data_IF_243446252897
#
_entry.id   IF_243446252897
#
_cell.length_a   1.000
_cell.length_b   1.000
_cell.length_c   1.000
_cell.angle_alpha   90.00
_cell.angle_beta   90.00
_cell.angle_gamma   90.00
#
_symmetry.space_group_name_H-M   'P 1'
#
loop_
_entity.id
_entity.type
_entity.pdbx_description
1 polymer ?
#
# COMPACT_ATOMS: atom_id res chain seq x y z
N UNK A 1 -14.94 -6.41 13.16
CA UNK A 1 -14.86 -5.68 12.05
C UNK A 1 -15.56 -5.35 10.70
N UNK A 2 -16.71 -4.92 10.90
CA UNK A 2 -17.25 -5.10 9.62
C UNK A 2 -16.80 -3.98 8.73
N UNK A 3 -16.45 -4.18 7.36
CA UNK A 3 -16.02 -3.27 6.08
C UNK A 3 -14.82 -3.19 5.88
N UNK A 4 -14.08 -4.26 6.21
CA UNK A 4 -12.45 -4.56 5.45
C UNK A 4 -12.82 -5.12 4.29
N UNK A 5 -11.65 -5.61 3.42
CA UNK A 5 -12.17 -7.20 2.60
C UNK A 5 -11.22 -8.03 3.24
N UNK A 6 -10.91 -8.38 4.20
CA UNK A 6 -10.39 -9.34 4.79
C UNK A 6 -10.45 -9.57 5.94
N UNK A 7 -10.98 -10.95 6.51
CA UNK A 7 -11.59 -11.23 7.57
C UNK A 7 -10.51 -11.31 9.10
N UNK A 8 -8.55 -11.30 8.56
CA UNK A 8 -7.97 -11.18 9.60
C UNK A 8 -7.82 -9.22 9.50
N UNK A 9 -6.74 -9.59 10.96
CA UNK A 9 -6.56 -7.75 10.94
C UNK A 9 -5.06 -7.50 10.98
N UNK A 10 -4.31 -8.49 10.26
CA UNK A 10 -3.21 -8.41 10.31
C UNK A 10 -2.72 -7.35 9.29
N UNK A 11 -2.96 -7.23 7.54
CA UNK A 11 -2.70 -6.60 6.82
C UNK A 11 -2.97 -5.17 7.71
N UNK A 12 -4.03 -5.01 8.48
CA UNK A 12 -4.06 -3.29 8.80
C UNK A 12 -2.45 -3.41 10.00
N UNK A 13 -2.13 -4.55 10.81
CA UNK A 13 -1.39 -4.31 11.80
C UNK A 13 0.16 -4.06 10.89
N UNK A 14 0.67 -4.82 9.67
CA UNK A 14 1.13 -4.61 9.26
C UNK A 14 1.57 -3.02 8.31
N UNK A 15 0.52 -2.39 7.57
CA UNK A 15 0.54 -1.55 7.42
C UNK A 15 0.37 -0.03 8.31
N UNK A 16 -0.01 -0.40 9.06
CA UNK A 16 0.13 0.72 10.56
C UNK A 16 2.18 0.66 10.96
N UNK A 17 2.24 -0.83 11.07
CA UNK A 17 3.92 -0.49 11.37
C UNK A 17 4.13 -0.21 10.86
N UNK A 18 4.45 -0.03 9.16
CA UNK A 18 5.31 0.36 7.75
C UNK A 18 4.69 2.12 8.18
N UNK A 19 3.54 2.41 8.58
CA UNK A 19 3.53 3.86 8.33
C UNK A 19 4.48 4.40 9.58
N UNK A 20 4.82 3.45 10.81
CA UNK A 20 5.21 4.16 11.87
C UNK A 20 6.73 3.96 11.65
N UNK A 21 7.42 2.88 10.98
CA UNK A 21 8.62 2.62 10.16
C UNK A 21 9.31 3.87 9.22
N UNK A 22 8.46 4.49 8.54
CA UNK A 22 8.33 5.84 7.82
C UNK A 22 8.11 6.98 7.87
N UNK A 23 7.81 7.06 9.65
CA UNK A 23 7.37 8.34 9.80
C UNK A 23 5.91 9.20 9.86
N UNK A 24 5.26 8.29 9.52
CA UNK A 24 4.08 8.66 8.65
C UNK A 24 2.87 9.61 10.06
N UNK A 25 2.07 10.36 9.70
CA UNK A 25 1.46 10.72 10.66
C UNK A 25 0.37 9.05 10.84
N UNK A 26 -0.05 9.17 12.28
CA UNK A 26 -1.21 8.04 12.65
C UNK A 26 -2.53 8.00 11.36
N UNK A 27 -2.66 7.12 11.13
CA UNK A 27 -3.95 6.90 9.94
C UNK A 27 -5.08 6.29 10.22
N UNK A 28 -6.19 7.33 9.78
CA UNK A 28 -7.67 6.80 10.73
C UNK A 28 -7.67 5.77 9.96
N UNK A 29 -8.90 4.83 10.57
CA UNK A 29 -9.60 3.44 9.84
C UNK A 29 -9.83 3.48 8.75
N UNK A 30 -10.88 5.40 8.55
CA UNK A 30 -11.19 5.53 6.93
C UNK A 30 -10.38 5.30 6.07
N UNK A 31 -8.73 5.85 6.26
CA UNK A 31 -7.55 6.22 5.60
C UNK A 31 -7.30 4.81 5.36
N UNK A 32 -6.92 4.06 5.98
CA UNK A 32 -6.87 2.59 5.95
C UNK A 32 -7.41 1.77 5.33
N UNK A 33 -9.09 1.35 4.96
CA UNK A 33 -9.94 1.46 3.93
C UNK A 33 -10.18 1.61 2.70
N UNK A 34 -9.58 3.20 2.77
CA UNK A 34 -9.40 3.71 1.35
C UNK A 34 -8.10 3.02 0.86
N UNK A 35 -7.35 3.00 1.56
CA UNK A 35 -5.69 2.41 1.45
C UNK A 35 -6.02 1.02 0.46
N UNK A 36 -6.72 0.21 1.19
CA UNK A 36 -6.64 -1.56 1.05
C UNK A 36 -7.85 -1.71 -0.66
N UNK A 37 -8.68 -0.42 -0.22
CA UNK A 37 -9.81 -0.48 -1.68
C UNK A 37 -9.07 -0.24 -2.71
N UNK A 38 -8.33 0.92 -2.74
CA UNK A 38 -7.07 1.35 -3.63
C UNK A 38 -6.08 0.31 -4.19
N UNK A 39 -5.63 -0.72 -3.67
CA UNK A 39 -4.86 -1.54 -4.12
C UNK A 39 -5.84 -3.00 -4.28
N UNK A 40 -6.93 -3.14 -3.99
CA UNK A 40 -7.94 -4.01 -5.30
C UNK A 40 -8.09 -5.34 -4.42
N UNK A 41 -7.06 -6.00 -3.55
CA UNK A 41 -6.71 -7.00 -2.95
C UNK A 41 -7.45 -8.53 -3.14
N UNK A 42 -7.58 -9.66 -3.34
CA UNK A 42 -8.16 -10.99 -3.11
C UNK A 42 -7.32 -11.85 -2.75
N UNK A 43 -5.88 -11.79 -2.75
CA UNK A 43 -4.57 -12.31 -1.95
C UNK A 43 -4.65 -11.80 -0.61
N UNK A 44 -4.68 -12.12 0.38
CA UNK A 44 -4.34 -11.88 1.76
C UNK A 44 -3.13 -11.71 2.02
N UNK A 45 -2.43 -13.32 2.07
CA UNK A 45 -1.56 -13.83 2.34
C UNK A 45 0.02 -12.94 1.60
N UNK A 46 -0.17 -13.12 -0.04
CA UNK A 46 0.59 -12.57 -0.42
C UNK A 46 0.49 -10.96 -0.15
N UNK A 47 -0.39 -10.13 0.24
CA UNK A 47 -0.48 -9.01 0.84
C UNK A 47 0.45 -8.39 1.87
N UNK A 48 0.52 -9.58 2.87
CA UNK A 48 0.91 -9.20 3.79
C UNK A 48 2.47 -9.47 3.90
N UNK A 49 2.83 -10.46 2.44
CA UNK A 49 4.49 -10.67 2.73
C UNK A 49 4.68 -9.50 1.93
N UNK A 50 3.97 -8.90 1.04
CA UNK A 50 4.40 -7.49 0.13
C UNK A 50 5.05 -6.68 1.27
N UNK A 51 3.59 -6.23 1.89
CA UNK A 51 4.10 -5.23 3.61
C UNK A 51 5.38 -5.81 4.28
N UNK A 52 5.50 -6.88 4.59
CA UNK A 52 6.58 -7.12 5.25
C UNK A 52 7.99 -7.22 4.29
N UNK A 53 7.68 -7.26 3.56
CA UNK A 53 9.38 -7.09 1.88
C UNK A 53 9.50 -4.96 2.41
N UNK A 54 8.62 -4.68 2.00
CA UNK A 54 8.25 -2.92 1.86
C UNK A 54 9.13 -2.58 3.64
N UNK A 55 8.17 -3.00 4.68
CA UNK A 55 8.99 -3.20 5.72
C UNK A 55 10.54 -2.77 6.22
N UNK A 56 10.94 -4.31 5.82
CA UNK A 56 12.50 -4.63 5.76
C UNK A 56 13.13 -3.80 4.44
N UNK A 57 12.78 -3.49 3.60
CA UNK A 57 13.70 -2.79 2.58
C UNK A 57 13.38 -1.93 1.82
N UNK A 58 12.42 -1.23 2.06
CA UNK A 58 11.72 0.12 1.53
C UNK A 58 12.44 1.09 2.41
N UNK A 59 12.63 2.14 0.63
CA UNK A 59 13.51 3.65 1.17
C UNK A 59 11.92 4.41 1.69
N UNK A 60 10.97 4.33 1.90
CA UNK A 60 9.58 5.17 1.90
C UNK A 60 8.32 4.05 2.05
N UNK A 61 7.21 5.05 2.75
CA UNK A 61 5.74 4.25 2.90
C UNK A 61 5.12 3.75 2.02
N UNK A 62 5.03 2.52 1.95
CA UNK A 62 4.76 1.73 0.30
C UNK A 62 3.42 2.35 -0.08
N UNK A 63 3.03 2.85 -1.24
CA UNK A 63 1.99 3.68 -1.85
C UNK A 63 0.67 2.63 -2.46
N UNK A 64 -0.61 2.42 -2.27
CA UNK A 64 -1.00 1.30 -2.98
C UNK A 64 -0.63 1.02 -3.96
N UNK A 65 0.16 1.79 -5.52
CA UNK A 65 0.12 1.81 -6.61
C UNK A 65 1.38 0.62 -6.08
N UNK A 66 2.57 0.98 -5.43
CA UNK A 66 3.71 -0.06 -5.14
C UNK A 66 3.61 -1.19 -4.80
N UNK A 67 2.05 -1.12 -3.96
CA UNK A 67 1.70 -2.73 -3.85
C UNK A 67 1.33 -3.22 -4.76
N UNK A 68 0.34 -3.33 -6.09
CA UNK A 68 -0.49 -3.51 -6.66
C UNK A 68 0.76 -4.28 -7.89
N UNK A 69 2.02 -2.89 -7.83
CA UNK A 69 2.68 -3.74 -9.00
C UNK A 69 4.20 -4.98 -7.90
N UNK A 70 4.08 -5.12 -6.90
CA UNK A 70 4.28 -6.16 -6.10
C UNK A 70 3.74 -6.95 -6.19
N UNK A 71 2.44 -6.98 -5.90
CA UNK A 71 1.40 -8.11 -6.41
C UNK A 71 1.05 -8.48 -7.72
N UNK A 72 2.05 -7.87 -8.61
CA UNK A 72 1.71 -8.16 -10.01
C UNK A 72 0.11 -8.26 -10.29
N UNK A 73 -0.37 -7.12 -9.65
CA UNK A 73 -1.99 -6.87 -10.00
C UNK A 73 -1.75 -6.11 -10.66
N UNK A 74 -0.98 -4.83 -11.31
CA UNK A 74 -0.84 -4.17 -12.30
C UNK A 74 0.16 -4.31 -13.66
N UNK A 75 -0.33 -5.10 -14.60
CA UNK A 75 0.62 -5.49 -15.35
C UNK A 75 1.91 -4.27 -16.29
N UNK A 76 1.42 -3.17 -15.91
CA UNK A 76 2.27 -2.15 -16.28
C UNK A 76 2.93 -1.17 -15.45
N UNK A 77 4.17 -0.84 -15.67
CA UNK A 77 4.82 -0.13 -14.59
C UNK A 77 4.87 1.62 -14.91
N UNK A 78 4.92 2.10 -13.96
CA UNK A 78 5.00 3.75 -14.41
C UNK A 78 4.23 4.44 -15.68
N UNK A 79 2.89 4.03 -15.55
CA UNK A 79 1.86 5.30 -16.09
C UNK A 79 1.45 6.16 -15.58
N UNK A 80 2.57 6.91 -15.11
CA UNK A 80 2.36 8.45 -15.36
C UNK A 80 3.22 9.42 -15.69
N UNK A 81 3.00 9.94 -17.06
CA UNK A 81 4.06 10.63 -17.66
C UNK A 81 3.83 11.92 -16.62
N UNK A 82 4.83 12.07 -15.87
CA UNK A 82 5.18 13.67 -15.16
C UNK A 82 4.97 14.10 -16.14
N UNK A 83 4.13 15.50 -16.05
CA UNK A 83 4.12 16.81 -17.30
C UNK A 83 5.12 17.64 -16.94
N UNK A 84 6.47 17.04 -17.83
CA UNK A 84 7.40 18.53 -17.92
C UNK A 84 6.54 20.14 -17.31
N UNK A 85 7.05 20.65 -16.19
CA UNK A 85 6.93 21.52 -16.04
C UNK A 85 8.34 22.16 -16.45
N UNK A 86 7.93 22.73 -17.87
CA UNK A 86 9.68 23.45 -18.61
C UNK A 86 8.49 24.47 -18.74
N UNK A 87 8.67 25.80 -18.23
CA UNK A 87 8.26 26.93 -18.89
C UNK A 87 9.66 27.76 -18.97
N UNK A 88 10.26 27.73 -20.11
CA UNK A 88 11.16 29.02 -20.45
C UNK A 88 10.85 29.24 -21.99
#
# INVERSE_FOLDING_TARGET
MEGFPFQSELPVYMLLSCAEIFGRPQMSERAVKVYFRAVGVADVDRLVAVLQDAARHGDRFPTPHDLRVAMGLDPIGAAFPVKGGGHA
#
